data_IF_359719766816
#
_entry.id   IF_359719766816
#
_cell.length_a   1.000
_cell.length_b   1.000
_cell.length_c   1.000
_cell.angle_alpha   90.00
_cell.angle_beta   90.00
_cell.angle_gamma   90.00
#
_symmetry.space_group_name_H-M   'P 1'
#
loop_
_entity.id
_entity.type
_entity.pdbx_description
1 polymer ?
#
# COMPACT_ATOMS: atom_id res chain seq x y z
N UNK A 1 8.18 -15.92 -5.45
CA UNK A 1 8.47 -14.72 -5.46
C UNK A 1 7.37 -13.90 -5.62
N UNK A 2 6.91 -14.08 -4.37
CA UNK A 2 5.34 -12.81 -4.24
C UNK A 2 5.22 -11.49 -4.81
N UNK A 3 5.16 -11.46 -6.45
CA UNK A 3 4.47 -10.72 -6.74
C UNK A 3 3.59 -9.57 -5.96
N UNK A 4 3.48 -8.75 -5.39
CA UNK A 4 2.07 -7.96 -4.63
C UNK A 4 1.67 -7.29 -6.09
N UNK A 5 0.90 -8.03 -6.79
CA UNK A 5 -0.09 -7.70 -8.11
C UNK A 5 -0.58 -6.41 -7.68
N UNK A 6 -0.55 -5.21 -7.11
CA UNK A 6 -1.48 -3.80 -6.84
C UNK A 6 -1.76 -3.90 -7.49
N UNK A 7 -3.47 -3.69 -7.47
CA UNK A 7 -4.15 -3.37 -8.96
C UNK A 7 -3.53 -1.38 -9.50
N UNK A 8 -3.57 -1.21 -10.65
CA UNK A 8 -3.47 0.69 -10.98
C UNK A 8 -3.62 1.18 -10.26
N UNK A 9 -5.24 1.02 -8.94
CA UNK A 9 -5.76 1.56 -8.24
C UNK A 9 -4.69 1.99 -6.94
N UNK A 10 -3.97 1.31 -6.70
CA UNK A 10 -3.16 1.63 -5.31
C UNK A 10 -3.27 3.09 -4.77
N UNK A 11 -3.71 3.55 -4.03
CA UNK A 11 -3.43 4.92 -3.44
C UNK A 11 -2.03 4.60 -2.49
N UNK A 12 -1.02 5.65 -3.16
CA UNK A 12 -0.08 5.85 -2.18
C UNK A 12 -0.30 7.65 -1.24
N UNK A 13 0.09 6.91 0.72
CA UNK A 13 0.04 8.21 1.35
C UNK A 13 1.44 8.22 1.81
N UNK A 14 1.42 9.41 2.71
CA UNK A 14 2.94 9.54 3.40
C UNK A 14 2.49 8.59 5.04
N UNK A 15 2.94 8.10 5.36
CA UNK A 15 2.96 7.29 7.31
C UNK A 15 3.34 8.02 8.47
N UNK A 16 4.70 8.59 7.68
CA UNK A 16 6.01 9.70 8.42
C UNK A 16 6.99 9.79 7.84
N UNK A 17 8.13 10.52 8.49
CA UNK A 17 9.27 10.79 8.30
C UNK A 17 9.87 9.83 7.30
N UNK A 18 10.06 9.88 6.25
CA UNK A 18 10.82 8.99 5.11
C UNK A 18 9.99 7.63 4.86
N UNK A 19 8.41 7.82 5.34
CA UNK A 19 7.83 6.35 5.38
C UNK A 19 6.45 6.47 4.41
N UNK A 20 5.92 6.03 3.67
CA UNK A 20 5.00 5.53 2.63
C UNK A 20 4.22 4.44 3.06
N UNK A 21 2.62 5.06 2.55
CA UNK A 21 1.99 3.81 2.63
C UNK A 21 1.02 3.50 1.37
N UNK A 22 1.12 2.37 1.00
CA UNK A 22 0.24 2.05 -0.30
C UNK A 22 -0.44 0.87 0.45
N UNK A 23 -1.56 1.65 -0.62
CA UNK A 23 -3.10 0.88 -0.26
C UNK A 23 -3.58 0.67 -1.44
N UNK A 24 -3.41 -1.02 -1.82
CA UNK A 24 -4.02 -1.76 -3.01
C UNK A 24 -4.55 -3.10 -2.27
N UNK A 25 -4.80 -3.77 -3.66
CA UNK A 25 -5.69 -5.22 -3.54
C UNK A 25 -4.38 -5.99 -4.11
N UNK A 26 -4.14 -7.25 -3.25
CA UNK A 26 -3.54 -8.07 -4.12
C UNK A 26 -4.28 -8.62 -5.76
N UNK A 27 -3.60 -9.78 -6.24
CA UNK A 27 -4.04 -10.46 -7.42
C UNK A 27 -5.46 -11.08 -6.73
N UNK A 28 -5.33 -11.96 -5.42
CA UNK A 28 -6.37 -12.43 -4.96
C UNK A 28 -7.22 -11.46 -4.65
N UNK A 29 -7.44 -10.23 -4.67
CA UNK A 29 -8.62 -9.12 -4.11
C UNK A 29 -8.63 -8.95 -2.92
N UNK A 30 -7.87 -9.51 -1.98
CA UNK A 30 -7.52 -9.25 -0.89
C UNK A 30 -6.83 -7.69 -0.47
N UNK A 31 -7.63 -6.71 0.13
CA UNK A 31 -6.88 -5.06 0.80
C UNK A 31 -5.91 -5.21 1.55
N UNK A 32 -4.71 -4.54 0.92
CA UNK A 32 -3.48 -4.73 1.41
C UNK A 32 -2.92 -3.41 1.81
N UNK A 33 -2.25 -2.98 2.70
CA UNK A 33 -1.29 -1.89 3.37
C UNK A 33 0.02 -2.68 3.11
N UNK A 34 0.30 -1.99 2.30
CA UNK A 34 2.38 -1.83 2.44
C UNK A 34 3.07 -0.40 2.64
N UNK A 35 3.76 -0.82 3.80
CA UNK A 35 4.49 0.51 4.61
C UNK A 35 5.76 -0.18 4.10
N UNK A 36 6.59 0.92 3.18
CA UNK A 36 7.34 0.71 2.55
C UNK A 36 8.45 2.35 2.57
N UNK A 37 9.90 2.76 2.68
CA UNK A 37 10.51 3.72 2.65
C UNK A 37 11.61 3.98 1.32
N UNK A 38 11.85 4.69 0.51
CA UNK A 38 12.88 4.97 -0.51
C UNK A 38 13.87 4.87 0.27
N UNK A 39 14.93 3.75 -0.21
CA UNK A 39 16.37 3.88 -0.28
C UNK A 39 17.26 4.39 -1.63
N UNK A 40 16.95 5.59 -2.13
CA UNK A 40 17.37 6.09 -3.33
C UNK A 40 16.50 5.99 -4.29
N UNK A 41 16.57 4.88 -5.39
CA UNK A 41 15.36 4.61 -6.26
C UNK A 41 14.91 3.20 -5.79
N UNK A 42 15.02 3.09 -4.77
CA UNK A 42 14.60 1.43 -4.44
C UNK A 42 13.77 1.84 -3.25
N UNK A 43 12.26 0.96 -3.77
CA UNK A 43 11.26 0.72 -2.55
C UNK A 43 11.44 -0.09 -1.49
N UNK A 44 12.20 -0.15 -0.43
CA UNK A 44 12.41 -0.90 0.67
C UNK A 44 10.76 -1.24 1.44
N UNK A 45 10.13 -2.19 1.04
CA UNK A 45 9.38 -2.71 1.61
C UNK A 45 9.23 -3.30 3.45
N UNK A 46 9.07 -2.64 4.20
CA UNK A 46 8.91 -2.58 5.82
C UNK A 46 8.01 -3.87 6.46
N UNK A 47 6.69 -3.42 5.68
CA UNK A 47 5.66 -4.30 6.49
C UNK A 47 4.57 -4.60 5.10
N UNK A 48 3.93 -5.45 5.33
CA UNK A 48 2.96 -5.72 4.41
C UNK A 48 2.09 -6.72 5.31
N UNK A 49 0.35 -5.79 5.46
CA UNK A 49 -0.31 -6.20 6.33
C UNK A 49 -2.05 -6.26 5.82
N UNK A 50 -2.87 -6.91 6.19
CA UNK A 50 -4.63 -6.45 6.33
C UNK A 50 -4.55 -5.01 6.33
N UNK A 51 -5.23 -4.34 5.35
CA UNK A 51 -5.95 -3.32 5.63
C UNK A 51 -6.67 -3.00 6.73
N UNK A 52 -7.09 -2.08 7.87
CA UNK A 52 -7.86 -1.66 8.61
C UNK A 52 -8.78 -1.10 8.09
N UNK A 53 -10.10 -0.82 9.03
CA UNK A 53 -11.30 -0.21 8.80
C UNK A 53 -10.97 1.10 8.21
N UNK A 54 -10.37 2.02 8.69
CA UNK A 54 -10.12 3.26 8.18
C UNK A 54 -9.16 3.51 7.24
N UNK A 55 -8.23 2.82 6.86
CA UNK A 55 -7.15 2.67 5.27
C UNK A 55 -8.36 2.18 4.18
N UNK A 56 -8.91 1.21 4.57
CA UNK A 56 -10.25 0.49 3.55
C UNK A 56 -10.89 1.52 3.24
N UNK A 57 -11.49 2.35 4.15
CA UNK A 57 -12.42 3.38 3.68
C UNK A 57 -11.43 5.02 2.78
N UNK A 58 -10.18 5.24 3.01
CA UNK A 58 -9.52 5.79 2.87
C UNK A 58 -8.78 5.64 1.61
N UNK A 59 -8.71 4.36 1.13
CA UNK A 59 -8.84 3.27 -0.67
C UNK A 59 -10.06 3.47 -1.36
N UNK A 60 -10.80 3.46 -0.32
CA UNK A 60 -12.53 3.41 -1.27
C UNK A 60 -12.53 5.11 -2.07
N UNK A 61 -12.34 6.09 -1.08
CA UNK A 61 -12.22 7.34 -1.32
C UNK A 61 -11.25 7.78 -2.37
N UNK A 62 -10.49 7.23 -2.35
CA UNK A 62 -9.35 7.68 -3.34
C UNK A 62 -9.42 7.19 -4.58
N UNK A 63 -10.32 5.61 -4.62
CA UNK A 63 -10.60 4.77 -6.16
C UNK A 63 -11.98 5.81 -7.30
N UNK A 64 -11.98 6.54 -6.35
CA UNK A 64 -13.25 7.62 -7.48
C UNK A 64 -12.71 8.57 -8.96
#
# INVERSE_FOLDING_TARGET
MESAAFDRRAHIKKAGPDRYALLGRSASGMHITLIFAYEGSIARVITARRMDIKERRIYRRSGK
#
